data_IF_339469559027
#
_entry.id   IF_339469559027
#
_cell.length_a   1.000
_cell.length_b   1.000
_cell.length_c   1.000
_cell.angle_alpha   90.00
_cell.angle_beta   90.00
_cell.angle_gamma   90.00
#
_symmetry.space_group_name_H-M   'P 1'
#
loop_
_entity.id
_entity.type
_entity.pdbx_description
1 polymer ?
#
# COMPACT_ATOMS: atom_id res chain seq x y z
N UNK A 1 -82.66 -68.45 51.73
CA UNK A 1 -81.32 -67.94 51.93
C UNK A 1 -80.50 -68.00 50.91
N UNK A 2 -80.69 -68.62 49.92
CA UNK A 2 -80.13 -68.14 48.54
C UNK A 2 -79.95 -66.88 48.27
N UNK A 3 -80.93 -66.56 47.59
CA UNK A 3 -81.34 -65.40 47.20
C UNK A 3 -80.20 -63.90 47.50
N UNK A 4 -80.46 -64.00 48.93
CA UNK A 4 -79.50 -63.06 49.51
C UNK A 4 -77.90 -62.78 49.84
N UNK A 5 -77.54 -64.39 48.82
CA UNK A 5 -76.53 -64.36 48.68
C UNK A 5 -75.48 -63.97 47.23
N UNK A 6 -76.14 -64.22 46.68
CA UNK A 6 -76.41 -63.80 44.92
C UNK A 6 -75.93 -61.73 44.91
N UNK A 7 -77.42 -61.62 45.78
CA UNK A 7 -77.07 -59.64 45.86
C UNK A 7 -75.91 -59.26 46.08
N UNK A 8 -75.31 -60.16 47.29
CA UNK A 8 -73.91 -59.88 47.77
C UNK A 8 -72.77 -59.87 47.17
N UNK A 9 -72.54 -61.04 46.54
CA UNK A 9 -71.42 -61.14 45.53
C UNK A 9 -71.32 -60.57 43.99
N UNK A 10 -72.38 -59.93 43.32
CA UNK A 10 -73.18 -59.27 42.59
C UNK A 10 -72.79 -57.80 42.99
N UNK A 11 -73.03 -57.11 43.86
CA UNK A 11 -72.84 -55.56 44.83
C UNK A 11 -71.07 -56.05 44.84
N UNK A 12 -70.72 -57.00 45.42
CA UNK A 12 -68.94 -57.04 45.42
C UNK A 12 -68.06 -57.28 44.00
N UNK A 13 -68.60 -57.47 43.07
CA UNK A 13 -67.37 -57.52 41.86
C UNK A 13 -68.31 -56.37 41.04
N UNK A 14 -70.19 -55.83 41.14
CA UNK A 14 -69.25 -54.41 40.76
C UNK A 14 -68.97 -53.33 41.94
N UNK A 15 -68.46 -53.30 43.24
CA UNK A 15 -67.83 -52.64 43.69
C UNK A 15 -66.47 -52.69 42.99
N UNK A 16 -66.00 -53.70 42.61
CA UNK A 16 -64.00 -54.08 42.55
C UNK A 16 -63.98 -53.42 41.02
N UNK A 17 -64.67 -53.96 40.50
CA UNK A 17 -64.93 -53.05 39.10
C UNK A 17 -65.04 -51.48 38.76
N UNK A 18 -65.72 -50.99 39.88
CA UNK A 18 -65.85 -49.54 39.79
C UNK A 18 -64.39 -49.16 40.52
N UNK A 19 -63.51 -49.46 41.60
CA UNK A 19 -62.50 -49.57 41.68
C UNK A 19 -61.10 -49.60 40.75
N UNK A 20 -61.43 -50.37 40.04
CA UNK A 20 -60.64 -50.83 39.09
C UNK A 20 -60.80 -49.79 37.65
N UNK A 21 -62.00 -49.84 37.34
CA UNK A 21 -62.31 -48.67 36.41
C UNK A 21 -61.77 -47.07 37.01
N UNK A 22 -61.86 -46.59 38.31
CA UNK A 22 -61.25 -45.38 38.98
C UNK A 22 -59.65 -45.52 38.77
N UNK A 23 -58.88 -46.67 39.19
CA UNK A 23 -57.56 -46.50 38.99
C UNK A 23 -56.99 -46.29 37.39
N UNK A 24 -57.98 -47.22 36.52
CA UNK A 24 -57.63 -46.70 35.17
C UNK A 24 -57.52 -45.33 34.78
N UNK A 25 -59.13 -44.64 35.20
CA UNK A 25 -59.00 -43.46 35.00
C UNK A 25 -57.46 -42.52 35.48
N UNK A 26 -57.30 -42.65 36.79
CA UNK A 26 -56.46 -41.95 37.15
C UNK A 26 -55.26 -42.30 36.73
N UNK A 27 -54.73 -43.52 35.97
CA UNK A 27 -53.57 -43.55 35.15
C UNK A 27 -53.82 -42.62 34.14
N UNK A 28 -54.98 -43.04 33.29
CA UNK A 28 -54.96 -42.15 32.18
C UNK A 28 -54.63 -40.59 32.34
N UNK A 29 -55.34 -40.08 33.56
CA UNK A 29 -55.36 -39.02 34.07
C UNK A 29 -53.88 -38.21 33.62
N UNK A 30 -53.37 -39.13 34.49
CA UNK A 30 -51.35 -38.95 34.48
C UNK A 30 -50.80 -39.18 33.40
N UNK A 31 -51.45 -40.20 32.17
CA UNK A 31 -50.81 -39.60 31.06
C UNK A 31 -51.04 -38.93 30.20
N UNK A 32 -52.12 -38.24 29.97
CA UNK A 32 -52.74 -37.10 29.46
C UNK A 32 -52.08 -35.68 30.00
N UNK A 33 -51.78 -36.05 31.65
CA UNK A 33 -50.79 -34.34 31.86
C UNK A 33 -49.02 -34.91 31.04
N UNK A 34 -49.03 -35.78 30.74
CA UNK A 34 -47.68 -36.33 30.31
C UNK A 34 -47.70 -35.72 28.84
N UNK A 35 -48.53 -36.26 28.16
CA UNK A 35 -48.61 -35.89 27.04
C UNK A 35 -48.64 -34.11 26.84
N UNK A 36 -49.71 -33.60 27.55
CA UNK A 36 -49.81 -32.13 27.00
C UNK A 36 -48.69 -31.61 27.84
N UNK A 37 -47.61 -31.60 28.83
CA UNK A 37 -46.54 -31.24 29.27
C UNK A 37 -45.40 -31.12 27.89
N UNK A 38 -45.41 -32.72 27.48
CA UNK A 38 -44.79 -33.19 26.09
C UNK A 38 -45.21 -32.02 24.81
N UNK A 39 -46.55 -32.00 24.66
CA UNK A 39 -47.18 -30.79 23.93
C UNK A 39 -46.37 -29.42 23.97
N UNK A 40 -46.92 -28.88 24.83
CA UNK A 40 -45.96 -27.37 25.11
C UNK A 40 -44.62 -27.64 25.25
N UNK A 41 -43.84 -28.53 25.12
CA UNK A 41 -42.83 -28.53 24.86
C UNK A 41 -42.13 -28.67 23.70
N UNK A 42 -42.89 -29.45 22.67
CA UNK A 42 -42.69 -29.17 21.37
C UNK A 42 -43.51 -27.82 20.42
N UNK A 43 -44.59 -27.39 21.39
CA UNK A 43 -44.71 -26.16 21.12
C UNK A 43 -43.80 -25.22 20.89
N UNK A 44 -43.02 -24.65 22.18
CA UNK A 44 -42.00 -24.19 21.82
C UNK A 44 -41.16 -23.95 21.33
N UNK A 45 -40.54 -25.35 21.06
CA UNK A 45 -39.29 -26.04 20.17
C UNK A 45 -39.94 -25.50 18.62
N UNK A 46 -40.99 -25.35 18.18
CA UNK A 46 -41.88 -25.14 16.86
C UNK A 46 -41.68 -23.62 16.92
N UNK A 47 -42.13 -22.68 17.98
CA UNK A 47 -41.68 -21.43 18.53
C UNK A 47 -40.37 -20.86 18.01
N UNK A 48 -39.71 -21.57 18.48
CA UNK A 48 -37.93 -21.24 18.16
C UNK A 48 -37.27 -21.61 16.37
N UNK A 49 -37.89 -22.48 16.03
CA UNK A 49 -37.64 -22.92 14.86
C UNK A 49 -38.65 -21.82 13.82
N UNK A 50 -39.57 -21.47 13.88
CA UNK A 50 -40.36 -20.54 13.03
C UNK A 50 -39.54 -19.10 13.34
N UNK A 51 -39.19 -18.90 14.44
CA UNK A 51 -38.39 -17.66 14.95
C UNK A 51 -37.15 -17.08 13.74
N UNK A 52 -36.11 -18.67 13.92
CA UNK A 52 -35.13 -18.61 12.94
C UNK A 52 -35.39 -18.52 11.89
N UNK A 53 -36.72 -18.88 11.16
CA UNK A 53 -37.08 -19.18 9.53
C UNK A 53 -37.55 -17.77 9.25
N UNK A 54 -38.04 -17.34 9.97
CA UNK A 54 -38.65 -15.39 9.65
C UNK A 54 -37.21 -14.62 9.86
N UNK A 55 -35.92 -14.54 10.90
CA UNK A 55 -34.59 -13.79 10.18
C UNK A 55 -34.33 -15.03 9.54
N UNK A 56 -34.13 -16.04 8.82
CA UNK A 56 -33.66 -16.56 7.60
C UNK A 56 -34.21 -15.78 6.06
N UNK A 57 -35.67 -16.17 6.15
CA UNK A 57 -36.32 -15.63 4.65
C UNK A 57 -36.12 -13.63 5.02
N UNK A 58 -35.90 -13.28 6.49
CA UNK A 58 -35.51 -11.42 6.07
C UNK A 58 -34.29 -11.53 5.77
N UNK A 59 -33.06 -12.49 5.96
CA UNK A 59 -31.74 -12.06 5.42
C UNK A 59 -31.86 -12.34 3.86
N UNK A 60 -32.63 -13.58 3.40
CA UNK A 60 -32.89 -13.76 2.29
C UNK A 60 -33.54 -12.41 1.02
N UNK A 61 -35.01 -12.17 1.72
CA UNK A 61 -35.44 -10.89 1.10
C UNK A 61 -34.50 -10.26 0.77
N UNK A 62 -33.08 -9.37 1.72
CA UNK A 62 -32.36 -8.60 1.84
C UNK A 62 -31.55 -8.57 0.90
N UNK A 63 -30.84 -9.46 0.75
CA UNK A 63 -29.76 -10.27 -0.53
C UNK A 63 -30.64 -10.23 -2.06
N UNK A 64 -31.83 -10.64 -2.21
CA UNK A 64 -32.30 -10.56 -2.99
C UNK A 64 -32.99 -9.30 -3.57
N UNK A 65 -33.22 -8.13 -2.65
CA UNK A 65 -33.17 -7.04 -2.75
C UNK A 65 -31.65 -5.80 -3.32
N UNK A 66 -30.77 -7.08 -2.59
CA UNK A 66 -29.48 -5.92 -3.30
C UNK A 66 -28.99 -6.33 -4.43
N UNK A 67 -29.49 -8.00 -4.97
CA UNK A 67 -29.25 -8.02 -6.26
C UNK A 67 -30.03 -7.05 -7.09
N UNK A 68 -31.20 -6.91 -7.00
CA UNK A 68 -32.09 -6.10 -7.66
C UNK A 68 -31.24 -4.90 -7.54
N UNK A 69 -30.69 -3.90 -6.69
CA UNK A 69 -30.21 -3.21 -6.45
C UNK A 69 -28.66 -2.92 -6.33
N UNK A 70 -27.69 -3.15 -7.22
CA UNK A 70 -26.64 -3.78 -6.71
C UNK A 70 -25.97 -1.99 -6.40
N UNK A 71 -24.60 -1.95 -5.76
CA UNK A 71 -23.88 -0.88 -5.27
C UNK A 71 -23.28 -0.76 -6.53
N UNK A 72 -23.67 0.24 -7.56
CA UNK A 72 -22.81 0.29 -8.85
C UNK A 72 -22.37 1.97 -8.57
N UNK A 73 -20.83 2.35 -8.51
CA UNK A 73 -20.16 3.67 -8.88
C UNK A 73 -20.36 4.10 -10.38
N UNK A 74 -20.81 5.27 -11.16
CA UNK A 74 -21.21 5.85 -12.01
C UNK A 74 -20.96 7.14 -11.89
N UNK A 75 -20.42 8.02 -12.56
CA UNK A 75 -20.08 9.05 -12.72
C UNK A 75 -19.56 9.87 -11.17
N UNK A 76 -18.44 8.57 -11.24
CA UNK A 76 -17.78 9.39 -9.81
C UNK A 76 -18.86 9.58 -8.65
N UNK A 77 -20.17 8.44 -8.73
CA UNK A 77 -21.37 8.68 -7.13
C UNK A 77 -21.43 7.55 -7.09
N UNK A 78 -22.46 7.31 -5.93
CA UNK A 78 -22.82 5.71 -6.16
C UNK A 78 -24.46 5.68 -6.28
N UNK A 79 -24.72 4.45 -6.86
CA UNK A 79 -26.04 4.72 -7.40
C UNK A 79 -27.25 4.47 -6.09
N UNK A 80 -26.65 4.36 -5.07
CA UNK A 80 -27.64 4.33 -3.88
C UNK A 80 -27.14 5.28 -2.65
N UNK A 81 -28.40 5.33 -1.98
CA UNK A 81 -28.60 6.58 -0.98
C UNK A 81 -27.44 6.64 -0.46
N UNK A 82 -26.88 7.74 0.36
CA UNK A 82 -25.88 7.69 1.85
C UNK A 82 -25.72 6.75 2.56
N UNK A 83 -27.26 6.46 3.14
CA UNK A 83 -27.67 5.67 4.44
C UNK A 83 -28.06 4.46 3.79
N UNK A 84 -28.36 4.15 3.06
CA UNK A 84 -28.19 2.67 2.55
C UNK A 84 -26.76 1.99 2.19
N UNK A 85 -25.74 2.89 1.88
CA UNK A 85 -24.30 2.68 1.79
C UNK A 85 -23.68 2.96 2.81
N UNK A 86 -23.93 3.84 3.74
CA UNK A 86 -23.13 3.49 5.69
C UNK A 86 -23.80 2.13 6.14
N UNK A 87 -24.99 1.47 5.70
CA UNK A 87 -25.77 0.72 6.38
C UNK A 87 -24.81 -0.40 5.54
N UNK A 88 -24.87 -0.91 4.10
CA UNK A 88 -23.97 -1.66 3.69
C UNK A 88 -22.93 -1.72 4.23
N UNK A 89 -21.83 -0.48 4.05
CA UNK A 89 -20.57 -1.17 4.50
C UNK A 89 -19.99 -1.43 6.33
N UNK A 90 -21.18 -0.58 7.11
CA UNK A 90 -21.26 -1.26 8.60
C UNK A 90 -21.14 -2.73 8.27
N UNK A 91 -22.12 -3.30 7.70
CA UNK A 91 -22.60 -4.91 7.27
C UNK A 91 -21.53 -5.58 7.03
N UNK A 92 -21.13 -5.37 6.07
CA UNK A 92 -19.42 -5.45 5.58
C UNK A 92 -18.41 -5.56 6.55
N UNK A 93 -18.19 -4.90 6.73
CA UNK A 93 -16.81 -4.62 7.95
C UNK A 93 -17.46 -5.17 9.28
N UNK A 94 -18.89 -5.54 9.82
CA UNK A 94 -19.29 -6.57 11.04
C UNK A 94 -19.06 -8.06 10.72
N UNK A 95 -18.78 -8.28 9.12
CA UNK A 95 -18.87 -9.33 8.50
C UNK A 95 -17.37 -9.93 8.78
N UNK A 96 -16.73 -9.18 7.97
CA UNK A 96 -14.90 -9.37 8.07
C UNK A 96 -14.69 -9.47 9.07
N UNK A 97 -15.07 -8.59 10.29
CA UNK A 97 -14.39 -8.79 11.67
C UNK A 97 -14.68 -10.50 12.30
N UNK A 98 -16.13 -10.83 12.05
CA UNK A 98 -16.51 -12.33 12.20
C UNK A 98 -15.38 -13.61 11.35
N UNK A 99 -15.46 -12.98 10.13
CA UNK A 99 -14.16 -14.49 9.64
C UNK A 99 -12.59 -14.09 10.09
N UNK A 100 -12.15 -12.53 10.29
CA UNK A 100 -11.11 -12.57 10.41
C UNK A 100 -11.00 -12.36 11.67
N UNK A 101 -11.49 -12.75 13.06
CA UNK A 101 -11.31 -12.56 14.25
C UNK A 101 -10.60 -11.26 14.69
N UNK A 102 -11.78 -10.26 14.33
CA UNK A 102 -11.59 -8.78 15.06
C UNK A 102 -12.87 -8.98 16.00
N UNK A 103 -12.81 -8.10 17.12
CA UNK A 103 -13.53 -7.88 17.56
C UNK A 103 -14.25 -6.12 17.57
N UNK A 104 -14.82 -5.70 18.54
CA UNK A 104 -15.36 -4.38 18.74
C UNK A 104 -13.92 -3.63 19.75
N UNK A 105 -13.34 -4.32 20.07
CA UNK A 105 -11.60 -4.09 20.86
C UNK A 105 -10.71 -3.92 19.66
N UNK A 106 -10.84 -4.84 18.77
CA UNK A 106 -9.95 -5.16 18.11
C UNK A 106 -10.17 -5.55 17.08
N UNK A 107 -10.23 -4.13 16.05
CA UNK A 107 -10.58 -4.10 14.55
C UNK A 107 -9.88 -4.53 13.68
N UNK A 108 -8.46 -4.33 13.70
CA UNK A 108 -7.16 -4.77 13.31
C UNK A 108 -7.32 -6.12 11.85
N UNK A 109 -7.73 -7.01 12.43
CA UNK A 109 -7.62 -7.99 12.30
C UNK A 109 -8.78 -8.22 10.79
N UNK A 110 -10.06 -7.23 11.23
CA UNK A 110 -11.13 -6.96 10.07
C UNK A 110 -10.74 -6.31 8.97
N UNK A 111 -10.25 -5.47 9.70
CA UNK A 111 -9.70 -4.37 8.65
C UNK A 111 -8.13 -4.46 7.52
N UNK A 112 -7.81 -4.96 8.15
CA UNK A 112 -6.27 -5.44 7.22
C UNK A 112 -6.96 -6.90 6.12
N UNK A 113 -8.06 -7.73 6.62
CA UNK A 113 -8.22 -8.65 5.81
C UNK A 113 -8.72 -8.06 4.61
N UNK A 114 -10.15 -7.21 4.88
CA UNK A 114 -10.57 -6.30 3.98
C UNK A 114 -9.58 -5.87 2.82
N UNK A 115 -8.49 -5.13 3.45
CA UNK A 115 -7.80 -4.22 2.30
C UNK A 115 -7.19 -5.90 1.92
N UNK A 116 -6.70 -6.54 2.21
CA UNK A 116 -5.65 -7.82 1.77
C UNK A 116 -6.73 -8.84 0.81
N UNK A 117 -7.76 -8.86 1.00
CA UNK A 117 -8.90 -9.38 0.13
C UNK A 117 -9.68 -9.13 -1.11
N UNK A 118 -9.31 -7.31 -1.07
CA UNK A 118 -9.28 -6.46 -1.93
C UNK A 118 -8.37 -6.41 -2.85
N UNK A 119 -7.19 -6.73 -2.64
CA UNK A 119 -5.94 -6.63 -3.45
C UNK A 119 -5.86 -7.99 -4.26
N UNK A 120 -6.49 -9.17 -3.21
CA UNK A 120 -6.02 -10.41 -3.97
C UNK A 120 -7.31 -10.56 -5.12
N UNK A 121 -8.40 -10.08 -4.60
CA UNK A 121 -9.64 -10.79 -5.29
C UNK A 121 -10.28 -9.75 -6.44
N UNK A 122 -9.99 -8.59 -6.21
CA UNK A 122 -10.26 -7.40 -7.41
C UNK A 122 -9.61 -7.07 -8.31
N UNK A 123 -9.60 -7.47 -9.37
CA UNK A 123 -8.99 -6.71 -10.51
C UNK A 123 -8.28 -5.74 -10.29
N UNK A 124 -7.18 -5.64 -11.29
CA UNK A 124 -6.29 -4.41 -10.99
C UNK A 124 -6.86 -2.63 -11.44
N UNK A 125 -7.16 -2.99 -12.87
CA UNK A 125 -8.00 -1.96 -12.87
C UNK A 125 -9.55 -1.62 -12.45
N UNK A 126 -10.02 -2.36 -11.50
CA UNK A 126 -11.74 -1.89 -10.56
C UNK A 126 -10.60 -1.34 -9.63
N UNK A 127 -9.70 -2.01 -9.06
CA UNK A 127 -8.69 -0.81 -7.86
C UNK A 127 -8.07 0.80 -8.26
N UNK A 128 -7.56 0.77 -9.61
CA UNK A 128 -7.11 1.79 -9.91
C UNK A 128 -8.47 2.64 -10.56
N UNK A 129 -9.25 2.28 -10.82
CA UNK A 129 -10.39 3.17 -11.30
C UNK A 129 -11.40 3.68 -9.60
N UNK A 130 -11.29 2.89 -8.88
CA UNK A 130 -12.28 3.37 -7.90
C UNK A 130 -11.18 4.43 -6.62
N UNK A 131 -9.94 3.55 -6.62
CA UNK A 131 -8.93 4.46 -5.54
C UNK A 131 -8.60 5.72 -6.29
N UNK A 132 -8.68 6.02 -7.90
CA UNK A 132 -8.26 7.28 -8.55
C UNK A 132 -9.36 8.17 -7.94
N UNK A 133 -10.47 7.69 -7.87
CA UNK A 133 -11.74 8.99 -7.58
C UNK A 133 -12.05 9.36 -6.20
N UNK A 134 -11.38 7.80 -5.32
CA UNK A 134 -11.30 8.11 -3.97
C UNK A 134 -10.70 9.25 -2.96
N UNK A 135 -11.34 10.20 -2.65
CA UNK A 135 -10.72 11.35 -1.88
C UNK A 135 -10.12 11.22 -1.02
N UNK A 136 -10.28 10.77 0.04
CA UNK A 136 -9.77 10.11 1.10
C UNK A 136 -8.50 9.33 0.93
N UNK A 137 -8.24 8.17 -0.21
CA UNK A 137 -7.37 7.92 -0.46
C UNK A 137 -6.48 8.79 -1.15
N UNK A 138 -6.93 9.79 -2.22
CA UNK A 138 -5.94 10.35 -2.90
C UNK A 138 -5.30 11.80 -2.05
N UNK A 139 -6.41 12.44 -1.11
CA UNK A 139 -5.43 13.50 -0.26
C UNK A 139 -5.18 13.56 0.75
N UNK A 140 -5.18 11.81 1.79
CA UNK A 140 -4.42 11.39 2.86
C UNK A 140 -3.89 10.08 2.93
N UNK A 141 -4.18 9.19 2.22
CA UNK A 141 -3.37 7.93 2.27
C UNK A 141 -2.37 8.29 1.32
N UNK A 142 -2.70 8.35 0.27
CA UNK A 142 -1.81 8.59 -0.69
C UNK A 142 -0.18 9.46 -0.53
N UNK A 143 -0.69 10.63 -0.22
CA UNK A 143 0.63 11.93 0.34
C UNK A 143 1.39 10.85 1.37
N UNK A 144 0.64 10.16 2.80
CA UNK A 144 1.03 9.68 3.99
C UNK A 144 2.28 8.54 3.49
N UNK A 145 1.73 7.86 2.44
CA UNK A 145 2.94 6.68 2.00
C UNK A 145 3.83 7.01 1.04
N UNK A 146 3.79 8.22 0.33
CA UNK A 146 4.28 9.08 -0.65
C UNK A 146 5.78 9.67 -0.15
N UNK A 147 5.21 10.96 1.17
CA UNK A 147 6.10 11.67 1.62
C UNK A 147 7.36 11.49 2.31
N UNK A 148 6.60 10.06 3.16
CA UNK A 148 8.73 9.39 3.74
C UNK A 148 9.39 9.03 2.62
N UNK A 149 9.05 7.99 1.54
CA UNK A 149 9.58 7.70 0.30
C UNK A 149 10.18 8.90 -0.17
N UNK A 150 9.79 9.86 -0.55
CA UNK A 150 10.27 11.11 -1.41
C UNK A 150 11.69 11.59 -0.16
N UNK A 151 11.11 12.08 0.59
CA UNK A 151 11.94 12.41 1.88
C UNK A 151 13.60 11.66 1.88
N UNK A 152 13.31 10.23 1.90
CA UNK A 152 14.52 9.46 1.76
C UNK A 152 15.25 9.58 0.16
N UNK A 153 14.40 9.58 -1.00
CA UNK A 153 14.58 9.68 -2.24
C UNK A 153 15.51 11.01 -2.19
N UNK A 154 15.20 12.42 -1.75
CA UNK A 154 15.11 13.27 -1.79
C UNK A 154 17.18 13.71 -1.01
N UNK A 155 17.38 12.81 -0.09
CA UNK A 155 18.19 12.83 0.42
C UNK A 155 19.19 11.48 0.33
N UNK A 156 18.74 10.70 -1.09
CA UNK A 156 19.72 9.52 -1.37
C UNK A 156 21.16 9.82 -2.54
N UNK A 157 22.37 9.23 -2.18
CA UNK A 157 22.86 9.19 -3.11
C UNK A 157 22.32 9.65 -5.25
N UNK A 158 21.54 8.89 -5.44
CA UNK A 158 20.85 8.54 -6.88
C UNK A 158 20.02 10.10 -7.01
N UNK A 159 19.37 10.93 -5.80
CA UNK A 159 19.00 12.60 -6.74
C UNK A 159 20.81 13.49 -6.87
N UNK A 160 21.62 12.74 -5.89
CA UNK A 160 22.95 13.26 -5.35
C UNK A 160 22.84 13.54 -7.29
N UNK A 161 23.76 12.59 -7.76
CA UNK A 161 24.06 11.89 -9.19
C UNK A 161 22.83 12.68 -10.25
N UNK A 162 21.68 12.30 -10.07
CA UNK A 162 20.31 13.33 -11.05
C UNK A 162 21.01 14.71 -11.02
N UNK A 163 21.21 15.50 -9.50
CA UNK A 163 21.86 16.65 -9.73
C UNK A 163 23.11 17.06 -9.96
N UNK A 164 24.23 16.35 -10.36
CA UNK A 164 25.25 16.63 -10.70
C UNK A 164 25.00 16.72 -12.18
N UNK A 165 24.28 15.25 -13.16
CA UNK A 165 24.07 15.11 -14.07
C UNK A 165 23.17 16.43 -14.88
N UNK A 166 22.35 16.89 -13.94
CA UNK A 166 21.68 18.58 -14.44
C UNK A 166 22.40 19.58 -14.34
N UNK A 167 23.67 19.72 -13.10
CA UNK A 167 24.69 20.22 -13.05
C UNK A 167 25.40 20.23 -14.80
N UNK A 168 26.07 19.34 -14.90
CA UNK A 168 26.68 19.03 -16.16
C UNK A 168 25.78 19.07 -17.36
N UNK A 169 24.69 19.10 -17.79
CA UNK A 169 23.31 19.18 -18.69
C UNK A 169 23.88 20.45 -19.73
N UNK A 170 24.42 19.80 -20.93
CA UNK A 170 24.80 21.20 -21.56
C UNK A 170 25.72 22.28 -21.39
N UNK A 171 26.54 21.32 -21.02
CA UNK A 171 28.09 21.77 -19.49
C UNK A 171 27.87 22.37 -18.27
N UNK A 172 28.80 22.95 -17.84
CA UNK A 172 29.04 23.61 -16.40
C UNK A 172 27.85 24.77 -16.07
N UNK A 173 27.17 24.40 -15.78
CA UNK A 173 25.45 25.27 -15.47
C UNK A 173 26.68 26.19 -14.36
N UNK A 174 26.44 27.75 -14.37
CA UNK A 174 26.89 28.58 -13.65
C UNK A 174 25.84 28.74 -12.70
N UNK A 175 25.94 29.07 -11.16
CA UNK A 175 25.77 29.36 -9.76
C UNK A 175 24.03 29.92 -10.19
N UNK A 176 23.52 30.73 -10.72
CA UNK A 176 22.96 31.55 -11.61
C UNK A 176 21.19 30.64 -12.10
N UNK A 177 22.37 29.95 -13.32
CA UNK A 177 21.33 28.62 -14.06
C UNK A 177 20.95 27.89 -13.20
N UNK A 178 21.81 27.22 -12.57
CA UNK A 178 21.26 25.97 -11.85
C UNK A 178 20.43 26.16 -10.73
N UNK A 179 20.91 27.77 -10.13
CA UNK A 179 19.66 27.65 -8.98
C UNK A 179 17.88 27.82 -9.72
N UNK A 180 18.04 28.64 -10.92
CA UNK A 180 17.19 28.86 -11.73
C UNK A 180 15.98 27.81 -11.82
N UNK A 181 17.33 26.39 -12.22
CA UNK A 181 16.83 24.76 -13.32
C UNK A 181 16.13 24.38 -12.13
N UNK A 182 16.74 24.56 -10.34
CA UNK A 182 16.08 23.74 -9.61
C UNK A 182 15.06 24.42 -9.50
N UNK A 183 14.95 25.70 -9.47
CA UNK A 183 13.22 26.29 -9.19
C UNK A 183 12.24 26.11 -9.79
N UNK A 184 12.40 25.91 -11.36
CA UNK A 184 11.29 25.45 -12.34
C UNK A 184 11.24 24.11 -12.41
N UNK A 185 11.99 23.45 -12.22
CA UNK A 185 11.93 22.40 -12.06
C UNK A 185 10.57 21.55 -10.87
N UNK A 186 10.69 22.23 -9.86
CA UNK A 186 10.35 21.67 -8.97
C UNK A 186 8.84 22.86 -8.01
N UNK A 187 9.19 24.18 -8.31
CA UNK A 187 8.35 24.60 -7.85
C UNK A 187 7.58 25.79 -9.09
N UNK A 188 6.40 26.10 -9.02
CA UNK A 188 5.45 27.26 -9.29
C UNK A 188 5.40 28.47 -8.66
N UNK A 189 5.21 29.70 -9.38
CA UNK A 189 4.95 31.30 -8.23
C UNK A 189 2.99 30.81 -8.87
N UNK A 190 3.02 31.10 -7.10
CA UNK A 190 1.37 31.60 -7.02
C UNK A 190 0.99 32.45 -6.55
N UNK A 191 -0.02 32.76 -7.05
CA UNK A 191 -0.51 34.10 -6.61
C UNK A 191 -1.44 33.91 -4.95
N UNK A 192 -0.78 34.30 -3.71
CA UNK A 192 -1.96 34.45 -2.77
C UNK A 192 -2.11 35.74 -2.15
N UNK A 193 -3.22 35.47 -1.06
CA UNK A 193 -3.52 36.77 -0.58
C UNK A 193 -2.52 37.87 -0.25
N UNK A 194 -1.72 37.62 0.43
CA UNK A 194 -0.22 38.17 0.37
C UNK A 194 1.48 38.15 -0.29
N UNK A 195 0.47 37.99 -1.93
CA UNK A 195 1.63 38.13 -2.96
C UNK A 195 2.02 37.30 -3.74
N UNK A 196 3.11 37.26 -4.10
CA UNK A 196 4.11 35.81 -5.47
C UNK A 196 4.77 35.04 -4.18
N UNK A 197 4.16 33.74 -4.37
CA UNK A 197 4.81 32.60 -3.33
C UNK A 197 5.41 31.46 -4.11
N UNK A 198 6.97 31.52 -4.32
CA UNK A 198 7.06 29.98 -4.89
C UNK A 198 6.51 28.41 -3.77
N UNK A 199 5.88 27.66 -4.65
CA UNK A 199 5.08 26.92 -3.98
C UNK A 199 5.34 25.84 -4.71
N UNK A 200 5.74 24.44 -3.76
CA UNK A 200 6.72 23.28 -4.71
C UNK A 200 5.16 22.68 -5.72
N UNK A 201 5.82 22.32 -6.73
CA UNK A 201 4.87 21.24 -7.84
C UNK A 201 4.27 20.20 -6.64
N UNK A 202 2.92 19.69 -6.91
CA UNK A 202 2.35 18.85 -6.35
C UNK A 202 1.39 18.16 -7.58
N UNK A 203 1.22 16.61 -7.60
CA UNK A 203 0.14 16.23 -8.18
C UNK A 203 -0.70 15.08 -7.27
N UNK A 204 -1.78 15.17 -7.26
CA UNK A 204 -2.74 14.66 -5.78
C UNK A 204 -1.95 15.05 -4.65
N UNK A 205 -1.77 16.24 -4.39
CA UNK A 205 -1.11 16.30 -2.87
C UNK A 205 0.46 16.04 -3.16
N UNK A 206 1.03 15.17 -3.79
CA UNK A 206 1.96 14.69 -3.34
C UNK A 206 3.11 15.46 -4.47
N UNK A 207 4.00 15.79 -3.48
CA UNK A 207 5.04 16.92 -3.83
C UNK A 207 5.87 16.28 -5.19
N UNK A 208 6.61 17.18 -6.03
CA UNK A 208 7.86 16.58 -6.86
C UNK A 208 8.46 16.49 -6.50
N UNK A 209 9.66 15.59 -6.96
CA UNK A 209 11.26 15.46 -6.03
C UNK A 209 12.02 17.04 -6.38
N UNK A 210 12.70 17.34 -5.62
CA UNK A 210 13.89 18.63 -6.23
C UNK A 210 14.98 17.75 -6.18
N UNK A 211 15.66 18.96 -7.44
CA UNK A 211 17.09 18.47 -6.91
C UNK A 211 17.57 18.78 -5.74
N UNK A 212 18.88 18.49 -5.65
CA UNK A 212 19.85 19.18 -4.67
C UNK A 212 20.30 20.16 -4.42
N UNK A 213 20.40 21.21 -3.87
CA UNK A 213 20.38 23.00 -3.67
C UNK A 213 21.95 23.02 -4.08
N UNK A 214 21.99 24.12 -4.83
CA UNK A 214 23.30 24.32 -4.94
C UNK A 214 24.85 24.35 -4.05
N UNK A 215 24.18 24.81 -3.11
CA UNK A 215 25.31 24.54 -1.23
C UNK A 215 25.21 23.35 -1.22
N UNK A 216 24.66 22.68 -1.24
CA UNK A 216 24.61 21.20 -0.92
C UNK A 216 25.68 20.73 -2.20
N UNK A 217 25.34 20.71 -3.14
CA UNK A 217 26.05 19.67 -4.43
C UNK A 217 27.59 20.13 -4.72
N UNK A 218 27.57 21.71 -4.66
CA UNK A 218 28.94 22.01 -4.69
C UNK A 218 30.15 21.53 -3.86
N UNK A 219 30.10 21.33 -3.29
CA UNK A 219 30.85 20.56 -1.87
C UNK A 219 31.11 19.03 -2.32
N UNK A 220 29.85 18.54 -2.83
CA UNK A 220 29.94 17.31 -3.32
C UNK A 220 30.51 16.76 -4.54
N UNK A 221 30.79 17.92 -5.16
CA UNK A 221 31.07 17.84 -6.56
C UNK A 221 32.82 18.35 -6.41
N UNK A 222 32.99 19.31 -5.67
CA UNK A 222 34.84 19.42 -4.91
C UNK A 222 35.00 18.79 -4.28
N UNK A 223 34.46 17.69 -3.86
CA UNK A 223 35.12 16.50 -2.98
C UNK A 223 35.74 15.42 -3.82
N UNK A 224 35.04 15.40 -5.23
CA UNK A 224 35.90 14.64 -6.15
C UNK A 224 37.18 14.68 -6.38
N UNK A 225 38.39 14.10 -6.37
CA UNK A 225 39.50 13.99 -6.98
C UNK A 225 39.89 14.16 -8.24
N UNK A 226 39.22 15.50 -8.94
CA UNK A 226 39.63 15.64 -10.60
C UNK A 226 41.32 16.02 -10.29
N UNK A 227 42.09 15.64 -10.22
CA UNK A 227 43.53 15.85 -10.07
C UNK A 227 43.80 16.66 -9.57
N UNK A 228 45.53 17.39 -9.39
CA UNK A 228 45.81 18.50 -8.91
C UNK A 228 45.74 19.98 -9.59
N UNK A 229 45.74 20.91 -9.25
CA UNK A 229 45.58 22.14 -10.07
C UNK A 229 46.95 22.39 -9.93
N UNK A 230 47.84 22.66 -10.94
CA UNK A 230 49.22 23.34 -11.06
C UNK A 230 49.05 25.07 -11.46
N UNK A 231 49.46 26.18 -11.29
CA UNK A 231 49.93 27.29 -11.37
C UNK A 231 50.81 27.24 -12.79
N UNK A 232 50.72 27.70 -13.49
CA UNK A 232 51.24 28.14 -15.16
C UNK A 232 52.17 29.08 -14.49
N UNK A 233 51.97 30.46 -13.95
CA UNK A 233 53.41 30.96 -13.54
C UNK A 233 54.21 30.88 -12.59
N UNK A 234 54.10 29.45 -11.76
CA UNK A 234 55.00 28.41 -10.91
C UNK A 234 55.62 27.77 -11.30
N UNK A 235 54.92 27.17 -12.19
CA UNK A 235 55.43 25.61 -13.05
C UNK A 235 56.26 25.81 -14.39
N UNK A 236 55.21 26.65 -15.08
CA UNK A 236 55.65 26.80 -16.53
C UNK A 236 56.32 28.34 -16.90
N UNK A 237 56.47 29.24 -16.17
CA UNK A 237 56.93 30.22 -16.15
C UNK A 237 58.51 30.55 -15.23
N UNK A 238 59.00 29.51 -15.05
CA UNK A 238 60.09 29.28 -14.31
C UNK A 238 61.38 30.08 -15.10
N UNK A 239 62.13 31.03 -14.77
CA UNK A 239 63.38 31.65 -15.97
C UNK A 239 62.69 32.50 -16.72
N UNK A 240 61.71 33.12 -16.66
CA UNK A 240 61.27 34.26 -17.25
C UNK A 240 60.68 35.46 -16.92
N UNK A 241 61.15 36.22 -17.40
CA UNK A 241 61.04 38.00 -16.86
C UNK A 241 59.76 38.06 -16.61
N UNK A 242 59.31 39.09 -15.31
CA UNK A 242 57.76 39.39 -14.68
C UNK A 242 56.97 39.96 -15.92
N UNK A 243 56.96 40.35 -16.98
CA UNK A 243 56.79 40.79 -17.87
C UNK A 243 55.90 40.12 -18.94
N UNK A 244 56.86 38.75 -18.96
CA UNK A 244 56.23 37.42 -19.92
C UNK A 244 55.40 36.36 -18.91
N UNK A 245 55.47 36.52 -17.37
CA UNK A 245 54.64 35.09 -16.92
C UNK A 245 53.39 35.75 -16.32
N UNK A 246 52.62 34.43 -16.74
CA UNK A 246 51.32 34.33 -17.13
C UNK A 246 49.95 33.72 -16.14
N UNK A 247 49.00 34.36 -16.10
CA UNK A 247 48.52 34.03 -14.51
C UNK A 247 47.58 32.81 -15.25
N UNK A 248 47.39 32.12 -14.67
CA UNK A 248 46.77 30.40 -15.45
C UNK A 248 46.82 29.04 -14.28
N UNK A 249 45.58 28.24 -14.53
CA UNK A 249 46.14 27.05 -13.73
C UNK A 249 45.54 25.61 -14.52
N UNK A 250 46.58 24.85 -14.50
CA UNK A 250 46.17 23.43 -15.64
C UNK A 250 46.29 22.52 -14.66
N UNK A 251 45.63 21.48 -15.42
CA UNK A 251 45.50 20.25 -14.80
C UNK A 251 47.02 19.11 -15.44
N UNK A 252 47.46 18.24 -15.16
CA UNK A 252 48.68 17.50 -15.94
C UNK A 252 47.78 16.47 -15.96
N UNK A 253 47.98 16.79 -17.77
CA UNK A 253 47.06 15.53 -18.34
C UNK A 253 47.73 13.85 -18.43
N UNK A 254 48.67 13.61 -17.69
CA UNK A 254 49.02 12.01 -17.38
C UNK A 254 48.41 11.90 -16.40
N UNK A 255 48.29 12.52 -15.42
CA UNK A 255 47.25 12.53 -13.93
C UNK A 255 45.88 11.74 -14.48
N UNK A 256 45.54 12.86 -15.16
CA UNK A 256 44.33 12.75 -15.50
C UNK A 256 43.74 11.67 -16.72
N UNK A 257 45.02 10.84 -17.57
CA UNK A 257 44.66 9.95 -18.39
C UNK A 257 45.03 8.41 -17.67
N UNK A 258 45.90 8.91 -16.66
CA UNK A 258 45.84 7.50 -15.47
C UNK A 258 44.74 7.51 -15.21
N UNK A 259 44.07 8.24 -14.10
CA UNK A 259 42.71 8.46 -13.72
C UNK A 259 41.74 7.77 -14.70
N UNK A 260 41.07 8.74 -15.80
CA UNK A 260 40.90 7.84 -16.93
C UNK A 260 40.85 6.43 -17.56
N UNK A 261 42.23 5.94 -17.30
CA UNK A 261 42.34 4.22 -17.72
C UNK A 261 41.95 3.68 -16.36
N UNK A 262 42.65 4.05 -15.40
CA UNK A 262 41.49 3.09 -13.94
C UNK A 262 39.91 2.98 -14.05
N UNK A 263 39.22 4.46 -14.33
CA UNK A 263 38.11 4.46 -14.54
C UNK A 263 37.97 3.76 -15.66
N UNK A 264 38.21 3.12 -17.20
CA UNK A 264 37.88 2.59 -17.39
C UNK A 264 38.00 0.99 -17.66
N UNK A 265 39.29 0.28 -16.99
CA UNK A 265 39.60 -0.51 -16.51
C UNK A 265 38.81 -1.24 -15.45
N UNK A 266 38.08 -0.35 -14.31
CA UNK A 266 37.51 -0.70 -13.26
C UNK A 266 36.02 -0.70 -13.43
N UNK A 267 35.84 -0.32 -14.19
CA UNK A 267 34.18 0.20 -14.36
C UNK A 267 33.43 -0.76 -15.73
N UNK A 268 34.59 -0.62 -16.88
CA UNK A 268 33.76 -1.63 -17.93
C UNK A 268 34.36 -3.16 -17.95
N UNK A 269 34.07 -3.78 -17.40
CA UNK A 269 33.34 -5.19 -17.36
C UNK A 269 32.98 -5.80 -18.16
N UNK A 270 32.60 -5.17 -19.59
CA UNK A 270 31.55 -5.24 -20.57
C UNK A 270 31.60 -4.51 -22.26
N UNK A 271 32.21 -3.40 -22.28
CA UNK A 271 32.89 -2.71 -23.13
C UNK A 271 34.17 -3.29 -23.79
N UNK A 272 34.05 -3.21 -25.13
CA UNK A 272 35.01 -3.40 -25.89
C UNK A 272 35.91 -2.29 -26.46
N UNK A 273 37.05 -1.52 -25.64
CA UNK A 273 38.02 -0.53 -26.36
C UNK A 273 37.91 -0.93 -27.49
N UNK A 274 37.13 -0.17 -28.32
CA UNK A 274 37.63 -0.15 -29.98
C UNK A 274 38.38 1.14 -29.92
N UNK A 275 39.94 0.77 -30.27
CA UNK A 275 40.99 1.48 -30.60
C UNK A 275 41.14 1.80 -31.99
N UNK A 276 41.62 3.14 -32.45
CA UNK A 276 41.48 3.78 -33.63
C UNK A 276 42.32 2.68 -34.97
N UNK A 277 41.52 2.54 -35.82
CA UNK A 277 41.84 1.28 -36.71
C UNK A 277 42.15 0.06 -36.88
N UNK A 278 40.84 -0.51 -37.00
CA UNK A 278 41.44 -2.41 -37.31
C UNK A 278 41.89 -3.48 -36.75
N UNK A 279 41.89 -3.55 -35.73
CA UNK A 279 42.33 -5.04 -35.12
C UNK A 279 41.56 -5.59 -33.57
N UNK A 280 40.52 -6.37 -33.68
CA UNK A 280 40.20 -7.08 -32.47
C UNK A 280 40.79 -8.15 -31.58
N UNK A 281 42.04 -7.30 -30.83
CA UNK A 281 42.97 -7.98 -29.93
C UNK A 281 42.12 -8.24 -28.61
N UNK A 282 41.68 -9.30 -27.76
CA UNK A 282 41.79 -9.03 -26.19
C UNK A 282 43.67 -9.02 -26.08
N UNK A 283 43.62 -7.10 -25.15
CA UNK A 283 44.56 -7.02 -24.54
C UNK A 283 45.14 -7.64 -23.53
N UNK A 284 46.10 -8.80 -23.32
CA UNK A 284 46.62 -9.75 -22.56
C UNK A 284 47.50 -8.37 -21.52
N UNK A 285 47.82 -8.80 -20.05
CA UNK A 285 48.71 -7.88 -19.08
C UNK A 285 49.91 -7.45 -19.68
N UNK A 286 50.65 -8.60 -20.51
CA UNK A 286 51.78 -7.95 -20.94
C UNK A 286 51.96 -7.06 -21.96
N UNK A 287 50.38 -6.97 -22.66
CA UNK A 287 50.81 -5.56 -23.71
C UNK A 287 50.61 -4.43 -22.78
N UNK A 288 50.43 -3.90 -21.99
CA UNK A 288 49.95 -2.93 -21.02
C UNK A 288 51.50 -2.30 -20.23
N UNK A 289 52.38 -3.46 -20.14
CA UNK A 289 53.55 -3.24 -19.48
C UNK A 289 54.42 -2.26 -20.60
N UNK A 290 54.08 -2.62 -21.44
CA UNK A 290 55.42 -1.93 -22.77
C UNK A 290 54.50 -0.21 -22.72
N UNK A 291 53.27 -0.33 -22.63
CA UNK A 291 53.03 1.48 -22.61
C UNK A 291 53.14 1.97 -21.45
N UNK A 292 53.38 1.63 -20.07
CA UNK A 292 53.95 2.04 -19.30
C UNK A 292 55.28 2.51 -19.39
N UNK A 293 56.47 1.83 -20.12
CA UNK A 293 57.60 1.97 -20.31
C UNK A 293 58.01 3.10 -21.16
N UNK A 294 57.76 3.30 -21.82
CA UNK A 294 57.84 4.64 -23.07
C UNK A 294 56.70 5.90 -22.74
N UNK A 295 56.57 6.43 -21.76
CA UNK A 295 56.38 8.17 -21.04
C UNK A 295 57.28 8.24 -20.19
#
# INVERSE_FOLDING_TARGET
MKKCKEVRNAGFMTKRNLRDAQTEVSQLEMELQRKDKLLRGLQERKRRMDAKLIFITYIDRAVESRKKHPTRFQNKKFSSSSSVLRQRRKETFAAAQKILGGSEETEVPGAIGIVDTALVKCSHSILVDEMSVNQKFNQSVMPSIYKPKLAEFESSTENMIRSVSVYYSSGVAGKKKYRKIYKDSSYKIAMQSKGKKHVRLSINNCPIPRLVPYNKLMPFIKSIPVGSMYSVYETLCEGLDEEYKVHGCYRNLAELLIKLAEFYLSSCSGHTLVWFEEEHRPLRYIDILIIMGFL
#
